data_IF_311637019289
#
_entry.id   IF_311637019289
#
_cell.length_a   1.000
_cell.length_b   1.000
_cell.length_c   1.000
_cell.angle_alpha   90.00
_cell.angle_beta   90.00
_cell.angle_gamma   90.00
#
_symmetry.space_group_name_H-M   'P 1'
#
loop_
_entity.id
_entity.type
_entity.pdbx_description
1 polymer ?
#
# COMPACT_ATOMS: atom_id res chain seq x y z
N UNK A 1 -0.64 17.22 27.17
CA UNK A 1 1.33 16.63 27.15
C UNK A 1 1.56 16.74 25.90
N UNK A 2 2.86 16.77 25.95
CA UNK A 2 4.11 16.80 25.00
C UNK A 2 4.24 15.55 24.49
N UNK A 3 5.11 14.76 23.60
CA UNK A 3 5.61 13.60 23.71
C UNK A 3 6.31 13.09 24.61
N UNK A 4 6.26 11.98 25.08
CA UNK A 4 7.27 11.34 25.89
C UNK A 4 7.60 9.79 25.76
N UNK A 5 8.55 9.31 25.67
CA UNK A 5 8.55 7.57 25.58
C UNK A 5 10.06 7.18 26.13
N UNK A 6 9.86 5.79 27.06
CA UNK A 6 10.79 5.80 27.80
C UNK A 6 11.86 5.02 27.25
N UNK A 7 11.87 4.26 26.17
CA UNK A 7 12.36 3.92 25.21
C UNK A 7 13.11 4.49 24.15
N UNK A 8 12.19 5.76 24.08
CA UNK A 8 13.36 6.62 23.02
C UNK A 8 14.78 7.37 23.13
N UNK A 9 15.04 7.43 21.74
CA UNK A 9 16.54 8.09 21.99
C UNK A 9 17.74 6.88 22.57
N UNK A 10 17.01 5.65 22.69
CA UNK A 10 17.86 4.53 23.11
C UNK A 10 18.98 4.06 22.03
N UNK A 11 20.57 3.78 22.46
CA UNK A 11 21.32 3.45 21.50
C UNK A 11 21.37 2.42 20.67
N UNK A 12 20.69 1.78 21.00
CA UNK A 12 19.97 0.61 19.71
C UNK A 12 19.50 1.17 18.78
N UNK A 13 17.87 1.34 18.99
CA UNK A 13 17.23 2.00 18.06
C UNK A 13 17.69 3.34 17.28
N UNK A 14 18.52 4.01 17.90
CA UNK A 14 19.13 5.25 17.18
C UNK A 14 20.34 4.43 16.11
N UNK A 15 20.91 3.46 16.46
CA UNK A 15 21.73 2.89 15.51
C UNK A 15 20.82 2.17 13.91
N UNK A 16 19.95 2.00 14.79
CA UNK A 16 19.01 0.90 13.57
C UNK A 16 18.58 2.16 12.56
N UNK A 17 18.29 3.10 13.50
CA UNK A 17 17.60 4.55 12.56
C UNK A 17 18.57 5.21 11.34
N UNK A 18 19.89 5.73 12.01
CA UNK A 18 20.66 5.88 10.82
C UNK A 18 21.09 5.21 10.03
N UNK A 19 21.43 3.55 10.59
CA UNK A 19 20.85 2.35 9.14
C UNK A 19 20.19 2.79 8.08
N UNK A 20 19.35 2.43 8.81
CA UNK A 20 17.90 2.73 8.01
C UNK A 20 18.12 4.04 6.73
N UNK A 21 18.26 5.43 7.50
CA UNK A 21 18.49 6.48 6.97
C UNK A 21 19.39 6.58 5.80
N UNK A 22 20.52 5.90 6.19
CA UNK A 22 21.64 5.81 5.06
C UNK A 22 21.10 4.84 3.86
N UNK A 23 20.33 4.15 4.12
CA UNK A 23 19.86 3.40 2.68
C UNK A 23 18.73 4.44 2.08
N UNK A 24 17.74 4.70 2.71
CA UNK A 24 17.03 6.12 1.96
C UNK A 24 17.86 6.65 1.64
N UNK A 25 19.18 7.48 1.99
CA UNK A 25 19.44 8.67 1.06
C UNK A 25 20.78 7.87 -0.27
N UNK A 26 20.48 6.77 -0.09
CA UNK A 26 21.53 6.48 -1.60
C UNK A 26 20.73 6.78 -3.06
N UNK A 27 21.98 7.09 -3.49
CA UNK A 27 21.45 7.52 -4.33
C UNK A 27 20.31 6.85 -5.38
N UNK A 28 19.60 7.35 -5.78
CA UNK A 28 17.71 7.06 -6.83
C UNK A 28 16.67 5.81 -5.56
N UNK A 29 17.56 5.46 -4.52
CA UNK A 29 16.44 4.90 -3.57
C UNK A 29 14.86 5.99 -4.02
N UNK A 30 15.00 7.17 -3.23
CA UNK A 30 13.70 7.40 -3.48
C UNK A 30 13.16 7.87 -4.76
N UNK A 31 13.64 8.03 -5.55
CA UNK A 31 13.37 8.07 -6.91
C UNK A 31 12.81 6.12 -7.46
N UNK A 32 13.06 5.27 -7.05
CA UNK A 32 12.70 4.12 -7.11
C UNK A 32 11.19 3.69 -6.28
N UNK A 33 11.21 4.14 -5.35
CA UNK A 33 10.33 4.19 -4.50
C UNK A 33 8.77 5.00 -5.06
N UNK A 34 9.12 6.47 -5.81
CA UNK A 34 8.33 7.09 -6.40
C UNK A 34 7.79 6.68 -7.73
N UNK A 35 9.02 6.04 -8.39
CA UNK A 35 8.25 5.51 -9.86
C UNK A 35 7.30 4.32 -9.31
N UNK A 36 7.59 2.98 -8.72
CA UNK A 36 6.72 2.50 -8.19
C UNK A 36 5.41 2.52 -7.36
N UNK A 37 5.38 3.60 -6.82
CA UNK A 37 4.25 4.51 -5.92
C UNK A 37 3.20 4.46 -7.41
N UNK A 38 3.67 5.42 -8.54
CA UNK A 38 3.15 5.73 -9.68
C UNK A 38 3.10 4.47 -10.67
N UNK A 39 3.45 3.70 -10.66
CA UNK A 39 2.99 2.45 -11.66
C UNK A 39 2.11 1.70 -10.91
N UNK A 40 2.06 1.26 -9.26
CA UNK A 40 0.92 0.57 -8.64
C UNK A 40 -0.19 1.49 -8.99
N UNK A 41 -0.21 2.70 -8.11
CA UNK A 41 -1.14 3.89 -8.58
C UNK A 41 -2.12 3.77 -10.19
N UNK A 42 -1.35 3.37 -10.99
CA UNK A 42 -1.68 3.65 -12.43
C UNK A 42 -2.49 2.03 -12.52
N UNK A 43 -1.90 0.99 -12.41
CA UNK A 43 -2.37 -0.60 -12.90
C UNK A 43 -3.77 -0.48 -11.70
N UNK A 44 -3.88 0.21 -10.66
CA UNK A 44 -4.91 0.13 -9.42
C UNK A 44 -6.11 0.75 -10.59
N UNK A 45 -5.77 2.11 -11.07
CA UNK A 45 -6.91 2.51 -11.84
C UNK A 45 -7.84 1.85 -13.12
N UNK A 46 -6.55 1.30 -13.30
CA UNK A 46 -7.33 -0.15 -14.78
C UNK A 46 -8.24 -0.97 -14.19
N UNK A 47 -7.99 -1.20 -12.79
CA UNK A 47 -8.97 -2.64 -12.30
C UNK A 47 -10.38 -1.36 -12.05
N UNK A 48 -9.85 -0.50 -11.00
CA UNK A 48 -11.17 0.44 -11.12
C UNK A 48 -12.10 0.55 -11.97
N UNK A 49 -11.33 1.17 -13.42
CA UNK A 49 -12.05 0.98 -14.55
C UNK A 49 -12.74 -0.70 -14.83
N UNK A 50 -12.11 -1.57 -14.85
CA UNK A 50 -12.90 -2.80 -15.13
C UNK A 50 -14.20 -3.41 -13.72
N UNK A 51 -13.67 -2.75 -12.76
CA UNK A 51 -14.55 -3.23 -11.22
C UNK A 51 -15.78 -1.92 -10.17
N UNK A 52 -15.90 -0.89 -11.02
CA UNK A 52 -16.87 -0.04 -10.90
C UNK A 52 -17.53 -0.42 -9.69
N UNK A 53 -17.94 -1.67 -9.75
CA UNK A 53 -18.72 -1.91 -8.34
C UNK A 53 -18.29 -2.40 -7.38
N UNK A 54 -17.08 -2.49 -7.24
CA UNK A 54 -16.96 -2.56 -6.09
C UNK A 54 -15.28 -1.59 -5.57
N UNK A 55 -14.59 -1.19 -6.46
CA UNK A 55 -14.07 -0.01 -6.19
C UNK A 55 -14.02 1.48 -7.09
N UNK A 56 -14.18 2.64 -6.42
CA UNK A 56 -14.71 4.07 -6.71
C UNK A 56 -13.58 4.92 -7.31
N UNK A 57 -12.59 4.76 -6.25
CA UNK A 57 -11.51 6.08 -6.64
C UNK A 57 -9.95 5.59 -6.06
N UNK A 58 -8.83 6.11 -6.76
CA UNK A 58 -7.66 5.67 -5.92
C UNK A 58 -6.88 7.31 -5.56
N UNK A 59 -6.45 7.38 -4.03
CA UNK A 59 -5.71 8.32 -3.91
C UNK A 59 -4.44 7.96 -3.28
N UNK A 60 -3.31 8.74 -3.21
CA UNK A 60 -2.37 8.52 -2.48
C UNK A 60 -0.86 9.26 -2.93
N UNK A 61 0.01 9.23 -1.99
CA UNK A 61 1.20 9.81 -2.41
C UNK A 61 2.45 8.62 -2.10
N UNK A 62 3.06 8.31 -3.22
CA UNK A 62 4.54 7.55 -3.32
C UNK A 62 3.50 5.99 -2.71
N UNK A 63 4.22 5.32 -2.67
CA UNK A 63 3.76 3.65 -1.76
C UNK A 63 2.61 3.94 -0.67
N UNK A 64 1.79 4.82 -0.33
CA UNK A 64 0.78 5.11 0.66
C UNK A 64 -0.35 5.65 -0.36
N UNK A 65 -1.00 4.34 -0.31
CA UNK A 65 -2.36 4.61 -1.39
C UNK A 65 -3.49 3.68 -0.73
N UNK A 66 -4.35 4.38 -1.08
CA UNK A 66 -5.88 4.30 -0.67
C UNK A 66 -6.92 4.06 -1.52
N UNK A 67 -7.72 3.07 -1.81
CA UNK A 67 -8.56 2.54 -2.76
C UNK A 67 -10.05 2.90 -1.56
N UNK A 68 -10.90 3.97 -2.36
CA UNK A 68 -12.19 3.70 -1.91
C UNK A 68 -13.08 2.79 -2.22
N UNK A 69 -13.10 1.82 -1.15
CA UNK A 69 -14.53 0.81 -1.79
C UNK A 69 -16.04 1.40 -2.06
N UNK A 70 -16.60 0.52 -2.82
CA UNK A 70 -17.86 0.64 -2.94
C UNK A 70 -19.02 -0.24 -2.24
N UNK A 71 -18.47 -1.15 -1.98
CA UNK A 71 -18.25 -2.59 -1.18
C UNK A 71 -17.56 -2.43 0.10
N UNK A 72 -17.66 -2.97 1.49
CA UNK A 72 -17.46 -2.77 2.87
C UNK A 72 -15.98 -3.06 2.50
N UNK A 73 -15.09 -2.39 2.83
CA UNK A 73 -13.51 -2.57 2.72
C UNK A 73 -13.17 -3.47 3.61
N UNK A 74 -13.79 -3.96 4.72
CA UNK A 74 -13.64 -5.27 5.13
C UNK A 74 -13.55 -6.33 4.22
N UNK A 75 -14.69 -6.59 3.73
CA UNK A 75 -14.87 -7.78 2.78
C UNK A 75 -13.51 -7.82 1.46
N UNK A 76 -13.13 -6.57 1.09
CA UNK A 76 -11.93 -6.49 -0.10
C UNK A 76 -10.59 -6.64 1.27
N UNK A 77 -10.20 -6.19 1.88
CA UNK A 77 -9.39 -6.66 2.96
C UNK A 77 -8.94 -8.01 2.77
N UNK A 78 -10.11 -8.79 3.20
CA UNK A 78 -10.42 -10.20 3.93
C UNK A 78 -10.32 -11.12 2.26
N UNK A 79 -10.77 -10.61 0.77
CA UNK A 79 -10.63 -11.05 -0.47
C UNK A 79 -9.11 -11.10 -0.51
N UNK A 80 -8.36 -10.24 -0.56
CA UNK A 80 -6.71 -10.29 -0.50
C UNK A 80 -5.90 -10.56 -0.03
N UNK A 81 -6.59 -10.79 1.30
CA UNK A 81 -6.19 -11.74 2.49
C UNK A 81 -5.67 -13.26 1.47
N UNK A 82 -6.79 -13.86 1.78
CA UNK A 82 -7.03 -15.48 0.95
C UNK A 82 -6.27 -15.49 -0.34
N UNK A 83 -5.81 -14.20 -0.97
CA UNK A 83 -5.18 -14.70 -2.13
C UNK A 83 -3.35 -13.54 -1.62
N UNK A 84 -3.14 -13.84 -0.10
CA UNK A 84 -1.83 -13.68 0.02
C UNK A 84 -1.51 -12.21 0.27
N UNK A 85 -2.24 -11.49 -0.28
CA UNK A 85 -1.81 -9.68 -0.27
C UNK A 85 -2.71 -8.89 1.17
N UNK A 86 -1.80 -8.55 1.81
CA UNK A 86 -2.19 -7.58 2.87
C UNK A 86 -2.52 -6.22 2.60
N UNK A 87 -3.67 -5.67 3.10
CA UNK A 87 -4.01 -5.21 2.95
C UNK A 87 -4.66 -4.06 4.45
N UNK A 88 -4.70 -2.80 4.55
CA UNK A 88 -5.46 -2.57 5.88
C UNK A 88 -6.59 -1.78 6.08
N UNK A 89 -7.77 -2.11 6.41
CA UNK A 89 -8.68 -1.01 6.20
C UNK A 89 -8.50 0.22 7.24
N UNK A 90 -8.97 1.31 6.08
CA UNK A 90 -9.12 2.63 6.90
C UNK A 90 -10.36 3.32 7.18
N UNK A 91 -10.47 4.49 7.64
CA UNK A 91 -11.43 5.21 8.07
C UNK A 91 -11.95 5.57 6.17
N UNK A 92 -13.40 6.21 6.33
CA UNK A 92 -14.06 6.20 5.17
C UNK A 92 -14.12 5.45 4.01
N UNK A 93 -14.60 4.28 4.56
CA UNK A 93 -15.05 2.96 3.74
C UNK A 93 -13.12 2.63 2.85
N UNK A 94 -12.12 2.77 2.92
CA UNK A 94 -10.62 3.18 2.31
C UNK A 94 -10.02 1.73 2.63
N UNK A 95 -9.58 0.43 1.48
CA UNK A 95 -8.53 -0.21 1.90
C UNK A 95 -7.49 0.26 1.29
N UNK A 96 -6.44 0.02 1.88
CA UNK A 96 -4.53 0.10 2.01
C UNK A 96 -3.84 -0.37 1.48
N UNK A 97 -2.89 0.15 0.82
CA UNK A 97 -1.59 -0.65 0.26
C UNK A 97 -0.57 0.39 0.73
N UNK A 98 0.34 -0.45 1.67
CA UNK A 98 1.50 0.46 2.25
C UNK A 98 2.61 -0.50 1.88
N UNK A 99 3.46 -1.04 0.78
CA UNK A 99 4.25 -1.51 0.47
C UNK A 99 5.43 -1.18 1.32
N UNK A 100 6.13 -2.25 1.52
CA UNK A 100 8.16 -1.85 1.42
C UNK A 100 8.62 -0.78 0.66
N UNK A 101 9.19 0.28 1.07
CA UNK A 101 9.60 0.77 -0.30
C UNK A 101 10.53 0.27 -1.54
N UNK A 102 11.08 -1.37 -0.92
CA UNK A 102 11.87 -1.81 -2.22
C UNK A 102 11.14 -2.45 -2.78
N UNK A 103 10.05 -2.73 -3.11
CA UNK A 103 9.45 -3.38 -3.67
C UNK A 103 9.88 -3.54 -5.67
N UNK A 104 9.50 -4.02 -6.13
CA UNK A 104 9.83 -4.25 -7.69
C UNK A 104 8.59 -4.26 -8.59
N UNK A 105 8.80 -4.00 -9.67
CA UNK A 105 7.54 -3.92 -10.89
C UNK A 105 7.00 -5.83 -10.58
N UNK A 106 7.28 -6.58 -10.22
CA UNK A 106 6.79 -7.86 -10.22
C UNK A 106 5.76 -8.00 -8.76
N UNK A 107 6.41 -7.57 -7.80
CA UNK A 107 5.19 -7.22 -6.90
C UNK A 107 4.47 -6.68 -6.66
N UNK A 108 4.28 -5.13 -7.97
CA UNK A 108 2.91 -4.66 -8.57
C UNK A 108 2.42 -5.60 -9.20
N UNK A 109 3.19 -6.30 -10.09
CA UNK A 109 1.78 -7.49 -10.50
C UNK A 109 1.34 -8.66 -9.99
N UNK A 110 2.00 -9.17 -9.36
CA UNK A 110 1.43 -9.85 -8.12
C UNK A 110 0.04 -9.20 -7.75
N UNK A 111 0.18 -7.97 -6.68
CA UNK A 111 -0.43 -7.38 -6.26
C UNK A 111 -1.90 -7.07 -7.00
N UNK A 112 -1.78 -6.78 -8.29
CA UNK A 112 -2.52 -5.96 -9.05
C UNK A 112 -3.52 -7.38 -9.21
N UNK A 113 -3.01 -8.47 -9.99
CA UNK A 113 -3.30 -10.02 -9.98
C UNK A 113 -4.59 -9.84 -8.86
N UNK A 114 -4.14 -9.93 -7.77
CA UNK A 114 -4.85 -10.62 -6.71
C UNK A 114 -5.72 -9.37 -6.40
N UNK A 115 -5.70 -8.10 -6.94
CA UNK A 115 -6.47 -7.33 -6.49
C UNK A 115 -7.48 -7.24 -7.47
N UNK A 116 -7.21 -7.94 -8.68
CA UNK A 116 -8.39 -7.60 -10.07
C UNK A 116 -9.51 -8.98 -9.75
N UNK A 117 -8.99 -10.35 -9.46
CA UNK A 117 -8.75 -11.16 -9.08
C UNK A 117 -10.18 -11.51 -7.57
N UNK A 118 -9.57 -10.52 -6.48
CA UNK A 118 -10.80 -10.46 -5.61
C UNK A 118 -11.60 -9.19 -5.55
N UNK A 119 -11.57 -8.23 -6.31
CA UNK A 119 -13.01 -7.62 -6.70
C UNK A 119 -13.74 -8.36 -8.16
N UNK A 120 -13.29 -9.15 -8.91
CA UNK A 120 -13.93 -9.88 -9.49
C UNK A 120 -14.99 -11.00 -8.91
N UNK A 121 -14.40 -11.71 -7.46
CA UNK A 121 -15.03 -12.34 -6.60
C UNK A 121 -16.08 -11.34 -6.06
N UNK A 122 -16.11 -10.08 -5.74
CA UNK A 122 -16.78 -9.25 -4.86
C UNK A 122 -17.75 -8.54 -6.18
N UNK A 123 -17.67 -8.78 -7.11
CA UNK A 123 -18.50 -7.93 -8.19
C UNK A 123 -20.23 -8.68 -8.17
N UNK A 124 -20.40 -9.89 -7.77
CA UNK A 124 -21.45 -10.94 -7.57
C UNK A 124 -22.58 -10.16 -6.72
#
# INVERSE_FOLDING_TARGET
GTHGSTFGGNPLACACANTVLDVLLEDGFLAHAAEMGRLLMARIREVIAAHGSVLETVRGQGLLIGMKCVVPNADLVTALRDRRVLAVPAGDNVCRFIPPLIIEESHVDEAIAALDDACAALAR
#
